data_IF_682372196692
#
_entry.id   IF_682372196692
#
_cell.length_a   1.000
_cell.length_b   1.000
_cell.length_c   1.000
_cell.angle_alpha   90.00
_cell.angle_beta   90.00
_cell.angle_gamma   90.00
#
_symmetry.space_group_name_H-M   'P 1'
#
loop_
_entity.id
_entity.type
_entity.pdbx_description
1 polymer ?
#
# COMPACT_ATOMS: atom_id res chain seq x y z
N UNK A 1 15.67 -17.03 -10.43
CA UNK A 1 14.51 -16.88 -11.43
C UNK A 1 14.26 -15.14 -10.80
N UNK A 2 14.15 -14.45 -12.06
CA UNK A 2 14.59 -12.82 -11.35
C UNK A 2 12.49 -12.50 -10.68
N UNK A 3 11.98 -12.55 -9.58
CA UNK A 3 11.30 -12.59 -9.07
C UNK A 3 10.62 -11.12 -9.59
N UNK A 4 11.00 -10.00 -9.75
CA UNK A 4 10.57 -9.03 -10.73
C UNK A 4 10.11 -8.88 -11.54
N UNK A 5 11.13 -9.75 -12.59
CA UNK A 5 10.29 -10.22 -14.27
C UNK A 5 8.53 -10.88 -14.47
N UNK A 6 8.88 -11.72 -13.49
CA UNK A 6 7.76 -12.31 -12.64
C UNK A 6 6.64 -11.60 -12.14
N UNK A 7 6.83 -10.97 -11.14
CA UNK A 7 5.79 -9.99 -10.92
C UNK A 7 5.42 -8.72 -11.55
N UNK A 8 6.00 -8.27 -12.80
CA UNK A 8 5.89 -7.44 -14.00
C UNK A 8 4.76 -8.47 -14.79
N UNK A 9 5.13 -9.21 -15.25
CA UNK A 9 4.49 -10.10 -16.28
C UNK A 9 3.20 -10.81 -15.52
N UNK A 10 2.83 -11.02 -14.47
CA UNK A 10 2.13 -11.29 -14.08
C UNK A 10 0.50 -11.19 -14.30
N UNK A 11 0.01 -11.94 -15.27
CA UNK A 11 -1.60 -11.93 -15.58
C UNK A 11 -2.54 -13.13 -14.51
N UNK A 12 -2.86 -12.14 -13.77
CA UNK A 12 -3.86 -12.75 -12.78
C UNK A 12 -5.10 -13.62 -13.44
N UNK A 13 -5.52 -14.79 -13.10
CA UNK A 13 -6.50 -15.74 -13.10
C UNK A 13 -8.10 -15.11 -12.46
N UNK A 14 -8.86 -14.69 -13.33
CA UNK A 14 -10.71 -14.94 -12.85
C UNK A 14 -10.64 -15.65 -11.27
N UNK A 15 -11.11 -14.72 -10.46
CA UNK A 15 -11.09 -15.46 -8.95
C UNK A 15 -9.96 -15.80 -7.96
N UNK A 16 -8.48 -14.66 -8.68
CA UNK A 16 -7.37 -15.24 -7.94
C UNK A 16 -7.24 -15.22 -6.73
N UNK A 17 -8.35 -13.76 -5.94
CA UNK A 17 -8.46 -13.52 -4.33
C UNK A 17 -9.81 -13.81 -4.42
N UNK A 18 -10.31 -14.77 -4.49
CA UNK A 18 -11.87 -15.49 -3.48
C UNK A 18 -11.57 -15.69 -2.60
N UNK A 19 -12.67 -15.25 -1.56
CA UNK A 19 -12.61 -15.20 -0.01
C UNK A 19 -11.65 -14.49 0.98
N UNK A 20 -10.77 -13.73 -0.10
CA UNK A 20 -9.58 -13.02 0.17
C UNK A 20 -10.39 -12.06 1.14
N UNK A 21 -9.39 -11.37 2.24
CA UNK A 21 -9.89 -9.84 2.78
C UNK A 21 -8.48 -9.16 2.50
N UNK A 22 -8.60 -8.10 1.81
CA UNK A 22 -7.56 -7.30 1.81
C UNK A 22 -7.90 -5.69 2.48
N UNK A 23 -7.16 -5.20 2.54
CA UNK A 23 -7.53 -3.74 3.35
C UNK A 23 -6.18 -3.06 2.84
N UNK A 24 -7.36 -1.79 2.06
CA UNK A 24 -5.62 -0.88 1.47
C UNK A 24 -5.90 0.79 1.81
N UNK A 25 -4.60 0.79 2.33
CA UNK A 25 -4.76 2.26 2.73
C UNK A 25 -4.44 3.74 1.68
N UNK A 26 -5.02 5.01 1.79
CA UNK A 26 -5.00 5.55 0.58
C UNK A 26 -6.28 5.17 -0.47
N UNK A 27 -7.22 4.65 -0.50
CA UNK A 27 -7.85 3.97 -1.39
C UNK A 27 -8.40 4.16 -2.19
N UNK A 28 -8.56 5.57 -2.03
CA UNK A 28 -9.28 7.02 -3.17
C UNK A 28 -8.77 7.41 -4.18
N UNK A 29 -7.09 7.14 -4.01
CA UNK A 29 -5.88 8.32 -4.65
C UNK A 29 -5.08 7.33 -5.56
N UNK A 30 -5.84 7.50 -6.92
CA UNK A 30 -4.63 6.76 -7.90
C UNK A 30 -4.55 5.50 -8.10
N UNK A 31 -3.10 4.90 -7.50
CA UNK A 31 -2.72 3.80 -7.23
C UNK A 31 -3.60 2.78 -6.23
N UNK A 32 -3.56 3.46 -4.74
CA UNK A 32 -4.91 2.37 -3.85
C UNK A 32 -6.41 2.65 -4.67
N UNK A 33 -7.10 3.48 -5.83
CA UNK A 33 -8.25 3.12 -6.60
C UNK A 33 -8.43 2.37 -7.29
N UNK A 34 -7.03 2.23 -7.86
CA UNK A 34 -6.70 1.04 -9.24
C UNK A 34 -6.81 -0.07 -8.41
N UNK A 35 -5.79 -0.55 -7.21
CA UNK A 35 -6.15 -1.67 -6.80
C UNK A 35 -7.10 -2.77 -5.80
N UNK A 36 -8.14 -1.14 -5.71
CA UNK A 36 -9.38 -1.62 -5.08
C UNK A 36 -10.40 -2.20 -5.48
N UNK A 37 -10.41 -1.21 -6.98
CA UNK A 37 -10.89 -2.22 -7.71
C UNK A 37 -10.55 -3.57 -8.71
N UNK A 38 -9.31 -3.49 -8.75
CA UNK A 38 -8.62 -5.05 -9.23
C UNK A 38 -8.55 -5.87 -8.27
N UNK A 39 -8.76 -5.38 -6.82
CA UNK A 39 -8.98 -6.70 -5.96
C UNK A 39 -10.25 -7.58 -5.84
N UNK A 40 -11.57 -6.36 -6.06
CA UNK A 40 -12.64 -6.58 -5.70
C UNK A 40 -12.83 -7.73 -7.25
N UNK A 41 -12.50 -7.22 -8.18
CA UNK A 41 -12.58 -7.94 -9.60
C UNK A 41 -12.06 -9.36 -9.92
N UNK A 42 -10.90 -8.87 -8.42
CA UNK A 42 -10.69 -10.82 -8.35
C UNK A 42 -10.78 -11.57 -7.29
N UNK A 43 -12.10 -10.81 -6.81
CA UNK A 43 -12.86 -11.69 -5.70
C UNK A 43 -12.41 -11.21 -4.68
N UNK A 44 -12.00 -10.74 -4.43
CA UNK A 44 -11.67 -10.47 -2.73
C UNK A 44 -12.67 -9.44 -1.68
N UNK A 45 -12.82 -9.75 -0.68
CA UNK A 45 -13.58 -8.49 0.35
C UNK A 45 -12.73 -7.54 0.38
N UNK A 46 -13.05 -6.21 -0.21
CA UNK A 46 -12.05 -5.02 -0.04
C UNK A 46 -12.18 -4.06 1.17
N UNK A 47 -11.23 -3.70 1.97
CA UNK A 47 -11.39 -2.75 3.03
C UNK A 47 -11.04 -1.39 2.56
N UNK A 48 -11.93 -0.83 2.16
CA UNK A 48 -11.11 0.65 1.89
C UNK A 48 -10.97 1.77 2.77
N UNK A 49 -9.77 2.06 3.07
CA UNK A 49 -9.46 3.61 4.38
C UNK A 49 -9.06 4.01 3.24
N UNK A 50 -9.36 5.41 4.08
CA UNK A 50 -8.85 6.86 3.44
C UNK A 50 -9.62 7.95 4.27
N UNK A 51 -8.58 9.09 4.03
CA UNK A 51 -9.36 10.35 5.25
C UNK A 51 -10.77 10.87 5.01
N UNK A 52 -10.81 10.82 3.50
CA UNK A 52 -12.27 11.01 3.23
C UNK A 52 -13.73 10.63 2.99
N UNK A 53 -14.69 10.34 3.70
CA UNK A 53 -15.89 9.36 3.79
C UNK A 53 -16.14 9.55 2.24
N UNK A 54 -16.50 10.47 1.67
CA UNK A 54 -16.85 11.12 0.48
C UNK A 54 -16.68 10.33 -0.48
N UNK A 55 -15.10 10.42 -0.85
CA UNK A 55 -14.45 10.00 -1.92
C UNK A 55 -14.32 8.61 -1.25
N UNK A 56 -14.35 7.52 -0.60
CA UNK A 56 -14.76 6.20 0.23
C UNK A 56 -16.16 5.71 -0.26
N UNK A 57 -17.56 6.32 -0.27
CA UNK A 57 -18.47 6.10 -0.56
C UNK A 57 -18.83 6.70 -2.25
N UNK A 58 -17.78 7.15 -2.37
CA UNK A 58 -17.86 7.22 -4.07
C UNK A 58 -17.23 5.93 -4.95
N UNK A 59 -16.17 5.56 -4.32
CA UNK A 59 -15.23 4.34 -4.88
C UNK A 59 -16.05 2.45 -4.72
N UNK A 60 -16.54 3.30 -3.02
CA UNK A 60 -17.58 2.21 -2.85
C UNK A 60 -19.22 1.47 -4.32
N UNK A 61 -19.60 3.15 -4.04
CA UNK A 61 -20.70 2.74 -5.09
C UNK A 61 -19.64 1.99 -6.17
N UNK A 62 -18.70 2.76 -6.83
CA UNK A 62 -18.19 2.47 -8.24
C UNK A 62 -17.69 0.86 -7.83
N UNK A 63 -17.72 0.35 -6.87
CA UNK A 63 -17.17 -1.21 -7.18
C UNK A 63 -18.65 -2.18 -7.17
N UNK A 64 -19.25 -1.67 -5.82
CA UNK A 64 -20.76 -1.93 -6.26
C UNK A 64 -21.86 -2.02 -7.45
N UNK A 65 -21.47 -1.21 -8.09
CA UNK A 65 -21.87 -0.80 -9.54
C UNK A 65 -21.36 -1.58 -10.77
N UNK A 66 -20.48 -2.52 -10.43
CA UNK A 66 -19.61 -3.03 -11.49
C UNK A 66 -19.95 -4.90 -10.81
N UNK A 67 -20.94 -5.07 -9.92
CA UNK A 67 -21.36 -6.18 -9.40
C UNK A 67 -20.21 -7.12 -8.12
N UNK A 68 -19.09 -6.40 -8.03
CA UNK A 68 -18.57 -6.76 -7.31
C UNK A 68 -18.52 -7.21 -5.56
N UNK A 69 -18.01 -8.33 -5.11
CA UNK A 69 -18.11 -8.19 -3.23
C UNK A 69 -18.60 -6.80 -3.50
N UNK A 70 -19.41 -6.69 -1.97
CA UNK A 70 -19.26 -4.83 -1.53
C UNK A 70 -18.09 -4.67 -0.24
N UNK A 71 -17.60 -3.55 -0.81
CA UNK A 71 -16.50 -3.32 0.40
C UNK A 71 -16.73 -3.07 1.56
N UNK A 72 -16.01 -2.94 2.25
CA UNK A 72 -16.09 -2.32 3.62
C UNK A 72 -15.71 -0.94 3.68
N UNK A 73 -16.01 0.09 3.96
CA UNK A 73 -15.45 1.52 4.29
C UNK A 73 -15.07 1.34 6.05
N UNK A 74 -13.74 2.01 5.81
CA UNK A 74 -13.20 2.01 6.88
C UNK A 74 -12.22 3.60 6.84
N UNK A 75 -12.54 4.84 7.76
CA UNK A 75 -12.47 6.24 7.10
C UNK A 75 -11.31 6.22 8.43
N UNK A 76 -10.17 6.84 8.14
CA UNK A 76 -8.57 6.34 9.07
C UNK A 76 -7.88 8.09 8.24
N UNK A 77 -7.80 8.86 9.23
CA UNK A 77 -7.07 9.58 9.48
C UNK A 77 -5.53 9.59 9.71
N UNK A 78 -4.67 8.97 8.78
CA UNK A 78 -3.35 8.37 9.63
C UNK A 78 -2.33 9.56 10.11
N UNK A 79 -2.77 11.18 10.08
CA UNK A 79 -1.97 11.86 10.83
C UNK A 79 -2.01 12.15 12.07
N UNK A 80 -3.42 11.68 12.42
CA UNK A 80 -4.12 12.09 13.57
C UNK A 80 -4.23 10.86 14.77
N UNK A 81 -4.06 10.05 13.63
CA UNK A 81 -4.36 8.08 14.26
C UNK A 81 -3.68 7.60 15.09
N UNK A 82 -3.84 7.21 16.51
CA UNK A 82 -3.18 6.84 17.64
C UNK A 82 -3.34 5.01 17.42
N UNK A 83 -2.33 4.56 18.69
CA UNK A 83 -2.55 2.98 18.24
C UNK A 83 -3.96 2.52 18.54
N UNK A 84 -4.87 3.26 19.36
CA UNK A 84 -5.94 2.38 19.86
C UNK A 84 -6.69 2.59 18.39
N UNK A 85 -6.96 3.53 17.61
CA UNK A 85 -7.34 3.60 16.61
C UNK A 85 -6.82 2.47 15.95
N UNK A 86 -6.35 1.98 15.33
CA UNK A 86 -5.35 0.58 14.53
C UNK A 86 -5.74 -0.46 15.61
N UNK A 87 -6.01 -0.57 17.03
CA UNK A 87 -6.73 -1.86 17.44
C UNK A 87 -8.05 -1.94 17.54
N UNK A 88 -8.81 -0.74 17.46
CA UNK A 88 -10.42 -0.89 16.99
C UNK A 88 -10.41 -1.70 15.64
N UNK A 89 -9.28 -0.71 14.60
CA UNK A 89 -9.47 -1.35 13.00
C UNK A 89 -9.29 -2.99 13.46
N UNK A 90 -8.45 -3.23 13.87
CA UNK A 90 -7.75 -5.05 14.38
C UNK A 90 -9.17 -5.71 14.38
N UNK A 91 -9.86 -5.24 15.66
CA UNK A 91 -11.27 -5.74 16.56
C UNK A 91 -12.15 -5.77 15.32
N UNK A 92 -12.61 -4.68 14.51
CA UNK A 92 -13.17 -4.67 13.27
C UNK A 92 -13.38 -5.54 12.83
N UNK A 93 -11.69 -6.04 12.02
CA UNK A 93 -11.58 -7.11 11.47
C UNK A 93 -11.83 -8.27 11.78
N UNK A 94 -11.43 -8.38 12.36
CA UNK A 94 -11.45 -10.02 13.70
C UNK A 94 -12.79 -10.41 13.75
N UNK A 95 -14.01 -9.23 14.00
CA UNK A 95 -14.81 -9.42 14.45
C UNK A 95 -16.07 -9.81 13.37
N UNK A 96 -15.59 -9.38 11.85
CA UNK A 96 -16.62 -9.17 10.53
C UNK A 96 -15.70 -10.04 9.73
N UNK A 97 -14.57 -10.78 9.77
CA UNK A 97 -13.74 -11.65 9.00
C UNK A 97 -13.07 -13.12 9.57
N UNK A 98 -12.73 -12.47 10.79
CA UNK A 98 -11.93 -13.06 11.56
C UNK A 98 -10.33 -13.02 11.05
N UNK A 99 -10.08 -13.15 10.06
CA UNK A 99 -8.67 -12.68 9.36
C UNK A 99 -8.41 -11.73 8.67
N UNK A 100 -7.02 -11.52 7.99
CA UNK A 100 -6.65 -10.55 7.21
C UNK A 100 -5.89 -11.22 5.83
N UNK A 101 -6.14 -11.40 4.80
CA UNK A 101 -4.93 -12.07 4.08
C UNK A 101 -3.82 -10.96 3.17
N UNK A 102 -4.49 -9.97 2.95
CA UNK A 102 -3.63 -8.64 2.41
C UNK A 102 -3.79 -7.35 3.10
N UNK A 103 -2.34 -6.75 3.75
CA UNK A 103 -2.45 -5.63 3.37
C UNK A 103 -1.62 -4.90 3.11
N UNK A 104 -2.25 -3.41 1.95
CA UNK A 104 -1.61 -2.64 0.99
C UNK A 104 -1.78 -1.84 1.84
N UNK A 105 -0.28 -0.97 2.26
CA UNK A 105 -0.50 0.39 2.69
C UNK A 105 0.12 1.18 1.81
N UNK A 106 -0.54 2.01 1.42
CA UNK A 106 -0.52 2.65 0.30
C UNK A 106 -0.21 3.96 0.48
N UNK A 107 -1.18 4.59 1.57
CA UNK A 107 -1.08 6.09 1.57
C UNK A 107 -0.07 6.54 1.69
N UNK A 108 0.48 7.81 1.18
CA UNK A 108 1.61 8.50 1.57
C UNK A 108 1.46 9.57 1.18
N UNK A 109 1.83 10.74 1.70
CA UNK A 109 1.53 12.25 1.40
C UNK A 109 3.59 12.53 1.34
N UNK A 110 3.20 13.55 -0.14
CA UNK A 110 4.95 14.16 -0.74
C UNK A 110 5.50 14.66 0.34
N UNK A 111 4.79 15.61 1.29
CA UNK A 111 5.23 16.99 1.73
C UNK A 111 6.12 18.14 0.83
N UNK A 112 7.18 18.79 1.18
CA UNK A 112 7.78 19.88 0.80
C UNK A 112 8.68 19.73 -0.38
N UNK A 113 8.74 20.20 -1.46
CA UNK A 113 10.40 19.65 -2.43
C UNK A 113 11.16 21.16 -2.05
N UNK A 114 11.90 21.24 -0.81
CA UNK A 114 12.74 22.00 -0.83
C UNK A 114 14.38 21.32 -0.06
N UNK A 115 15.26 22.48 -0.21
CA UNK A 115 16.62 21.78 0.67
C UNK A 115 16.07 21.64 1.87
N UNK A 116 17.11 20.16 2.68
CA UNK A 116 17.26 20.10 4.05
C UNK A 116 17.32 21.11 4.69
N UNK A 117 18.05 22.04 4.86
CA UNK A 117 18.71 23.00 5.97
C UNK A 117 17.11 24.02 6.12
N UNK A 118 16.82 24.20 5.33
CA UNK A 118 15.24 25.27 5.09
C UNK A 118 13.97 24.33 5.29
N UNK A 119 14.65 22.84 5.74
CA UNK A 119 12.78 22.25 5.68
C UNK A 119 11.74 22.46 6.77
N UNK A 120 10.96 22.70 6.70
CA UNK A 120 9.90 22.93 7.35
C UNK A 120 9.56 21.81 8.88
N UNK A 121 9.95 22.16 10.50
CA UNK A 121 9.71 20.80 10.92
C UNK A 121 8.47 20.15 11.20
N UNK A 122 7.13 21.05 10.83
CA UNK A 122 5.55 20.62 10.64
C UNK A 122 5.68 19.43 9.69
N UNK A 123 5.97 20.04 8.82
CA UNK A 123 6.20 19.29 7.43
C UNK A 123 6.69 18.07 7.41
N UNK A 124 8.13 17.82 8.44
CA UNK A 124 8.97 16.76 8.47
C UNK A 124 7.95 15.75 9.36
N UNK A 125 7.01 16.20 10.33
CA UNK A 125 6.68 15.64 11.82
C UNK A 125 5.68 14.76 10.54
N UNK A 126 4.62 15.81 10.11
CA UNK A 126 3.32 15.02 9.13
C UNK A 126 3.96 14.00 8.53
N UNK A 127 4.97 14.09 7.68
CA UNK A 127 5.62 13.11 6.45
C UNK A 127 5.60 12.27 7.15
N UNK A 128 6.57 12.16 8.14
CA UNK A 128 6.83 10.99 9.06
C UNK A 128 5.57 10.43 9.99
N UNK A 129 4.82 10.59 10.28
CA UNK A 129 3.33 10.71 11.22
C UNK A 129 2.75 9.73 10.01
N UNK A 130 2.65 10.01 8.81
CA UNK A 130 1.67 9.36 7.88
C UNK A 130 2.56 7.81 7.40
N UNK A 131 3.75 8.74 6.74
CA UNK A 131 4.39 7.77 6.10
C UNK A 131 5.32 6.33 6.60
N UNK A 132 5.65 6.45 7.80
CA UNK A 132 6.34 5.87 8.41
C UNK A 132 5.21 5.45 10.01
N UNK A 133 5.12 6.23 10.94
CA UNK A 133 4.78 5.66 12.50
C UNK A 133 3.33 5.23 12.09
N UNK A 134 2.35 5.96 11.63
CA UNK A 134 0.92 5.40 11.05
C UNK A 134 1.53 4.08 10.27
N UNK A 135 2.18 3.51 9.33
CA UNK A 135 2.07 2.42 9.02
C UNK A 135 2.79 1.37 9.72
N UNK A 136 3.70 1.64 10.67
CA UNK A 136 4.31 0.96 11.63
C UNK A 136 3.44 0.24 12.58
N UNK A 137 2.42 1.38 13.11
CA UNK A 137 1.53 1.00 14.24
C UNK A 137 0.61 0.42 13.71
N UNK A 138 -0.11 0.71 12.02
CA UNK A 138 -1.16 -0.20 11.78
C UNK A 138 -0.41 -1.77 11.07
N UNK A 139 0.75 -1.99 11.01
CA UNK A 139 0.65 -3.47 10.83
C UNK A 139 1.16 -4.20 12.04
N UNK A 140 1.46 -3.15 13.35
CA UNK A 140 2.05 -4.22 14.67
C UNK A 140 0.46 -4.40 15.06
N UNK A 141 -0.46 -3.28 15.16
CA UNK A 141 -1.97 -4.13 15.52
C UNK A 141 -2.85 -5.05 14.97
N UNK A 142 -2.04 -4.94 13.19
CA UNK A 142 -3.20 -6.28 12.35
C UNK A 142 -2.37 -7.18 12.61
N UNK A 143 -1.02 -7.51 12.88
CA UNK A 143 0.01 -8.65 12.87
C UNK A 143 -1.33 -9.87 13.31
N UNK A 144 -2.08 -10.33 14.76
CA UNK A 144 -3.12 -11.16 15.20
C UNK A 144 -4.23 -11.39 14.33
N UNK A 145 -4.42 -10.96 13.46
CA UNK A 145 -5.03 -11.20 12.43
C UNK A 145 -4.40 -11.31 10.95
N UNK A 146 -3.28 -11.17 10.82
CA UNK A 146 -2.81 -11.53 9.88
C UNK A 146 -2.26 -12.72 9.83
N UNK A 147 -1.88 -13.44 11.34
CA UNK A 147 -1.77 -14.82 11.89
C UNK A 147 -2.12 -15.48 11.56
N UNK A 148 -3.89 -14.95 11.19
CA UNK A 148 -4.96 -16.21 11.19
C UNK A 148 -5.04 -16.31 9.73
N UNK A 149 -4.78 -15.73 8.72
CA UNK A 149 -4.64 -16.39 7.32
C UNK A 149 -3.56 -17.48 7.06
N UNK A 150 -4.04 -17.90 6.32
CA UNK A 150 -2.98 -19.00 5.48
C UNK A 150 -1.68 -18.76 5.42
N UNK A 151 -2.12 -17.54 4.26
CA UNK A 151 -0.62 -16.93 4.23
C UNK A 151 -0.91 -15.32 3.86
N UNK A 152 -0.50 -14.40 4.24
CA UNK A 152 -1.18 -12.86 4.69
C UNK A 152 0.31 -12.55 3.74
N UNK A 153 -0.22 -11.43 3.30
CA UNK A 153 0.87 -10.39 2.85
C UNK A 153 0.47 -9.42 2.93
N UNK A 154 2.02 -8.43 2.93
CA UNK A 154 2.00 -7.00 3.70
C UNK A 154 2.84 -6.66 2.58
N UNK A 155 2.57 -5.40 2.17
CA UNK A 155 2.65 -4.60 1.31
C UNK A 155 2.77 -3.30 1.22
N UNK A 156 4.04 -2.59 1.05
CA UNK A 156 4.59 -1.31 1.08
C UNK A 156 4.64 -0.84 0.15
N UNK A 157 4.19 0.80 -0.67
CA UNK A 157 4.31 1.15 -1.51
C UNK A 157 5.43 2.40 -1.20
N UNK A 158 6.32 1.59 -1.64
CA UNK A 158 7.88 2.59 -1.75
C UNK A 158 8.11 3.56 -2.69
N UNK A 159 9.19 3.85 -3.24
CA UNK A 159 9.78 4.64 -4.20
C UNK A 159 11.39 4.52 -4.85
N UNK A 160 11.65 5.07 -5.79
CA UNK A 160 12.44 5.32 -6.19
C UNK A 160 13.67 5.93 -5.27
N UNK A 161 13.08 7.01 -4.54
CA UNK A 161 13.88 8.00 -3.59
C UNK A 161 13.92 7.27 -2.21
N UNK A 162 13.14 6.17 -2.22
CA UNK A 162 13.02 5.47 -0.76
C UNK A 162 14.83 4.54 -1.49
N UNK A 163 15.25 4.42 -2.38
CA UNK A 163 16.76 3.21 -2.68
C UNK A 163 17.97 3.92 -2.70
N UNK A 164 17.66 5.64 -3.48
CA UNK A 164 18.60 6.28 -3.76
C UNK A 164 18.15 7.86 -3.07
N UNK A 165 18.74 8.63 -2.45
CA UNK A 165 18.38 9.73 -2.20
C UNK A 165 18.25 10.87 -2.83
N UNK A 166 17.59 11.77 -3.24
CA UNK A 166 17.51 12.74 -4.07
C UNK A 166 17.45 14.35 -3.40
N UNK A 167 18.03 15.32 -4.07
CA UNK A 167 18.05 16.47 -3.81
C UNK A 167 16.85 17.36 -3.80
N UNK A 168 16.09 18.37 -2.92
CA UNK A 168 14.67 18.41 -2.49
C UNK A 168 13.92 17.68 -2.19
N UNK A 169 14.15 16.08 -2.02
CA UNK A 169 13.06 15.21 -1.68
C UNK A 169 12.57 14.75 -0.58
N UNK A 170 13.52 15.82 0.96
CA UNK A 170 13.73 15.83 2.04
C UNK A 170 12.83 14.21 2.92
N UNK A 171 11.93 15.09 3.74
CA UNK A 171 11.61 14.24 4.81
C UNK A 171 10.78 12.63 3.51
N UNK A 172 10.37 12.65 2.68
CA UNK A 172 9.83 11.94 1.41
C UNK A 172 10.79 11.10 1.44
N UNK A 173 11.57 11.16 0.92
CA UNK A 173 12.77 10.76 0.59
C UNK A 173 12.98 9.38 2.40
N UNK A 174 13.57 10.34 3.16
CA UNK A 174 13.57 9.46 4.02
C UNK A 174 12.58 8.75 4.47
N UNK A 175 11.61 8.71 4.65
CA UNK A 175 9.92 8.17 4.78
C UNK A 175 10.20 6.94 4.15
N UNK A 176 10.62 6.75 2.88
CA UNK A 176 10.90 5.53 1.81
C UNK A 176 11.97 5.13 2.49
N UNK A 177 12.63 5.37 2.42
CA UNK A 177 14.04 4.40 3.49
C UNK A 177 13.54 4.13 4.22
N UNK A 178 13.07 4.91 5.24
CA UNK A 178 12.36 3.79 6.31
C UNK A 178 11.43 2.58 6.26
N UNK A 179 10.46 2.79 5.27
CA UNK A 179 9.55 2.16 5.23
C UNK A 179 10.48 0.57 4.08
N UNK A 180 12.07 1.05 3.42
CA UNK A 180 12.63 -0.39 2.64
C UNK A 180 13.11 -0.77 3.88
N UNK A 181 13.67 -0.20 4.80
CA UNK A 181 14.19 -1.01 5.90
C UNK A 181 12.78 -1.70 6.57
N UNK A 182 11.69 -1.17 6.91
CA UNK A 182 10.28 -1.77 7.96
C UNK A 182 10.44 -3.17 7.47
N UNK A 183 10.48 -2.97 5.62
CA UNK A 183 9.90 -4.24 5.06
C UNK A 183 10.79 -5.51 6.01
N UNK A 184 12.36 -5.49 5.41
CA UNK A 184 13.07 -6.39 5.75
C UNK A 184 13.71 -6.36 7.58
N UNK A 185 13.26 -5.82 8.52
CA UNK A 185 13.02 -6.11 9.57
C UNK A 185 12.13 -7.37 10.31
N UNK A 186 10.67 -6.67 9.56
CA UNK A 186 9.45 -7.19 9.49
C UNK A 186 9.94 -8.94 8.80
N UNK A 187 10.44 -9.03 7.56
CA UNK A 187 10.13 -10.22 7.01
C UNK A 187 11.54 -11.16 8.06
N UNK A 188 12.18 -10.27 8.30
CA UNK A 188 13.49 -11.19 9.03
C UNK A 188 13.16 -12.07 10.39
N UNK A 189 12.15 -10.90 11.08
CA UNK A 189 11.65 -10.94 12.67
C UNK A 189 10.53 -12.37 12.80
N UNK A 190 9.87 -12.41 11.11
CA UNK A 190 9.19 -13.56 11.00
C UNK A 190 8.93 -14.44 10.00
N UNK A 191 10.46 -14.67 9.41
CA UNK A 191 11.16 -15.96 9.22
C UNK A 191 11.45 -17.14 10.11
N UNK A 192 10.30 -18.21 9.52
CA UNK A 192 9.91 -19.15 10.26
C UNK A 192 9.51 -19.24 11.90
N UNK A 193 8.62 -18.14 11.69
CA UNK A 193 7.16 -17.39 12.91
C UNK A 193 6.02 -17.30 12.46
N UNK A 194 5.99 -16.91 11.58
CA UNK A 194 4.63 -16.56 10.31
C UNK A 194 4.63 -17.27 9.59
N UNK A 195 3.39 -17.19 8.63
CA UNK A 195 3.20 -17.56 7.33
C UNK A 195 2.81 -16.09 6.38
N UNK A 196 3.51 -14.66 7.35
CA UNK A 196 3.36 -13.18 7.04
C UNK A 196 4.49 -12.86 6.19
N UNK A 197 4.09 -12.50 5.03
CA UNK A 197 5.43 -11.90 4.10
C UNK A 197 4.90 -10.77 3.92
N UNK A 198 6.25 -9.57 3.78
CA UNK A 198 6.52 -8.30 3.98
C UNK A 198 7.60 -8.48 2.58
N UNK A 199 6.58 -7.35 1.53
CA UNK A 199 7.61 -6.77 0.53
C UNK A 199 7.00 -5.07 0.25
N UNK A 200 7.65 -4.81 -0.30
CA UNK A 200 7.28 -3.52 -0.85
C UNK A 200 7.69 -3.68 -2.52
N UNK A 201 7.07 -2.36 -3.22
CA UNK A 201 6.69 -2.13 -4.27
C UNK A 201 6.63 -0.55 -4.85
N UNK A 202 8.38 -0.18 -5.25
CA UNK A 202 7.88 0.86 -5.96
C UNK A 202 7.51 0.66 -7.44
N UNK A 203 6.16 1.58 -7.40
CA UNK A 203 5.31 1.90 -8.50
C UNK A 203 6.01 2.73 -9.89
N UNK A 204 7.20 3.53 -9.49
CA UNK A 204 7.52 4.43 -10.47
C UNK A 204 6.87 5.41 -11.05
N UNK A 205 7.19 5.81 -11.83
CA UNK A 205 6.36 7.53 -12.65
C UNK A 205 5.11 6.90 -12.81
N UNK A 206 4.21 6.83 -12.17
CA UNK A 206 2.86 7.04 -12.59
C UNK A 206 2.01 8.39 -12.59
N UNK A 207 1.03 7.79 -13.34
CA UNK A 207 0.03 9.37 -13.62
C UNK A 207 -1.06 9.18 -12.55
N UNK A 208 -0.10 10.09 -11.58
CA UNK A 208 -1.10 10.49 -10.33
C UNK A 208 -1.38 11.94 -9.95
N UNK A 209 -1.79 12.24 -8.68
CA UNK A 209 -1.83 13.55 -8.45
C UNK A 209 -1.04 14.14 -7.36
N UNK A 210 -0.36 12.75 -6.56
CA UNK A 210 0.98 13.34 -5.87
C UNK A 210 2.15 13.43 -7.00
N UNK A 211 2.32 13.00 -8.15
CA UNK A 211 3.57 12.90 -9.56
C UNK A 211 3.14 14.20 -9.81
N UNK A 212 2.24 14.31 -10.31
CA UNK A 212 2.03 15.71 -10.81
C UNK A 212 2.13 17.42 -9.84
N UNK A 213 2.33 16.64 -8.52
CA UNK A 213 2.92 17.93 -7.60
C UNK A 213 4.64 17.93 -7.62
N UNK A 214 4.69 16.95 -8.17
CA UNK A 214 7.03 16.39 -7.60
C UNK A 214 7.06 17.32 -8.69
N UNK A 215 6.58 16.65 -10.07
CA UNK A 215 7.28 17.14 -11.58
C UNK A 215 5.73 18.19 -12.22
N UNK A 216 5.84 19.54 -11.87
CA UNK A 216 4.61 20.16 -12.17
C UNK A 216 4.40 20.03 -14.07
N UNK A 217 5.56 20.11 -14.80
CA UNK A 217 6.17 20.53 -16.15
C UNK A 217 6.10 18.89 -16.42
N UNK A 218 5.71 18.14 -16.39
CA UNK A 218 5.62 16.98 -16.42
C UNK A 218 4.62 16.41 -17.54
N UNK A 219 4.34 16.06 -18.82
CA UNK A 219 3.26 15.84 -19.32
C UNK A 219 2.56 14.39 -19.01
N UNK A 220 1.50 14.54 -18.07
CA UNK A 220 0.72 13.42 -17.51
C UNK A 220 0.26 11.74 -18.34
N UNK A 221 0.40 12.43 -19.65
CA UNK A 221 -0.27 11.63 -20.81
C UNK A 221 0.94 10.86 -21.11
N UNK A 222 2.12 10.83 -20.75
CA UNK A 222 3.42 10.33 -21.31
C UNK A 222 3.33 8.79 -20.26
N UNK A 223 2.82 9.16 -19.07
CA UNK A 223 3.08 8.19 -17.60
C UNK A 223 1.95 6.63 -17.97
N UNK A 224 2.78 5.87 -17.07
CA UNK A 224 1.68 4.83 -17.40
C UNK A 224 0.61 5.00 -16.07
N UNK A 225 -1.18 4.89 -16.49
CA UNK A 225 -1.69 4.60 -15.72
C UNK A 225 -1.87 3.83 -14.35
N UNK A 226 -2.46 4.37 -13.36
CA UNK A 226 -2.23 3.61 -11.96
C UNK A 226 -2.42 1.87 -12.61
N UNK A 227 -3.95 1.73 -13.50
CA UNK A 227 -4.31 0.28 -13.49
C UNK A 227 -3.21 -0.04 -14.31
N UNK A 228 -2.27 -0.20 -14.98
CA UNK A 228 -1.05 -0.83 -15.79
C UNK A 228 -0.16 -0.88 -14.79
N UNK A 229 0.41 -0.67 -13.27
CA UNK A 229 1.37 -0.88 -13.02
C UNK A 229 1.42 -1.50 -11.42
N UNK A 230 -0.01 -2.09 -11.40
CA UNK A 230 -0.58 -2.63 -10.22
C UNK A 230 -0.57 -4.51 -10.40
N UNK A 231 0.46 -4.96 -11.05
CA UNK A 231 0.56 -6.21 -11.38
C UNK A 231 1.70 -6.88 -10.22
N UNK A 232 2.33 -6.23 -10.35
CA UNK A 232 3.25 -6.58 -8.67
C UNK A 232 2.50 -6.82 -7.30
N UNK A 233 1.93 -5.99 -7.16
CA UNK A 233 0.64 -5.84 -6.26
C UNK A 233 0.05 -6.95 -6.14
N UNK A 234 -0.47 -7.13 -7.09
CA UNK A 234 -1.22 -8.60 -7.40
C UNK A 234 -0.83 -9.75 -7.43
N UNK A 235 0.63 -9.96 -7.74
CA UNK A 235 1.48 -10.83 -7.56
C UNK A 235 1.63 -10.98 -6.19
N UNK A 236 2.02 -10.12 -5.59
CA UNK A 236 2.30 -10.61 -3.73
C UNK A 236 1.34 -10.87 -3.16
N UNK A 237 -0.14 -10.57 -3.51
CA UNK A 237 -1.40 -11.02 -2.98
C UNK A 237 -1.68 -12.59 -3.26
N UNK A 238 -1.18 -12.86 -4.33
CA UNK A 238 -1.34 -14.29 -4.96
C UNK A 238 -0.63 -15.43 -4.17
N UNK A 239 -0.86 -17.05 -4.79
CA UNK A 239 -0.12 -17.86 -4.05
C UNK A 239 1.37 -18.25 -4.31
N UNK A 240 1.36 -17.64 -5.42
CA UNK A 240 2.43 -18.21 -6.41
C UNK A 240 3.97 -17.02 -5.44
N UNK A 241 3.36 -15.89 -5.26
CA UNK A 241 4.74 -15.17 -4.43
C UNK A 241 4.95 -15.56 -2.59
N UNK A 242 4.44 -17.16 -2.38
CA UNK A 242 4.46 -17.64 -1.29
C UNK A 242 5.89 -17.69 -0.40
N UNK A 243 6.82 -18.02 -1.02
CA UNK A 243 8.19 -17.62 -0.40
C UNK A 243 8.85 -16.84 -0.23
N UNK A 244 8.33 -15.51 -1.17
CA UNK A 244 8.16 -14.08 -1.64
C UNK A 244 8.36 -13.04 -0.21
N UNK A 245 9.23 -13.01 0.79
CA UNK A 245 9.28 -11.62 1.60
C UNK A 245 10.60 -11.38 1.55
N UNK A 246 10.70 -10.08 2.49
CA UNK A 246 11.83 -8.85 2.56
C UNK A 246 12.61 -8.19 1.13
N UNK A 247 11.72 -8.57 0.33
CA UNK A 247 12.48 -8.18 -1.35
C UNK A 247 11.21 -6.56 -1.36
N UNK A 248 11.77 -5.88 -2.32
CA UNK A 248 11.52 -4.89 -2.85
C UNK A 248 11.55 -4.76 -4.64
N UNK A 249 9.77 -4.87 -5.01
CA UNK A 249 9.64 -4.64 -6.39
C UNK A 249 9.85 -3.53 -7.42
N UNK A 250 10.31 -3.52 -8.77
CA UNK A 250 9.63 -2.21 -9.61
C UNK A 250 8.81 -2.44 -9.98
N UNK A 251 7.70 -1.48 -10.44
CA UNK A 251 6.15 -1.80 -11.01
C UNK A 251 6.22 -1.25 -12.30
N UNK A 252 7.19 -0.87 -12.88
CA UNK A 252 8.13 -0.44 -14.15
C UNK A 252 9.63 -0.90 -14.60
N UNK A 253 9.72 -1.52 -16.07
CA UNK A 253 11.36 -1.42 -16.34
C UNK A 253 11.74 -0.11 -15.92
N UNK A 254 12.91 0.13 -15.67
CA UNK A 254 14.06 1.17 -16.06
C UNK A 254 14.37 1.18 -17.53
#
# INVERSE_FOLDING_TARGET
MNNNEDALNFTPTQGLLLNKVVLITGATGGIGEALSIKCAQLGATVIISGKSIQNLEALHTKICAQGFIEPLIYPADLEGASKSDFEALASTIKERFGHLDGLILNAAILGDLTPLDGYSQATWNQVIKINVTSQFLMTQCLIPVLKKASSASVIFSSSSVGRIGKAYWGAYSISKFAIEALVQIWASEHENVSSIRFNAVNPGATQTKMRAMAYPAENPRMLPKPSQIISPYIYLLSAESHKITGQSFNAQLK
#
